data_IF_004980503089
#
_entry.id   IF_004980503089
#
_cell.length_a   1.000
_cell.length_b   1.000
_cell.length_c   1.000
_cell.angle_alpha   90.00
_cell.angle_beta   90.00
_cell.angle_gamma   90.00
#
_symmetry.space_group_name_H-M   'P 1'
#
loop_
_entity.id
_entity.type
_entity.pdbx_description
1 polymer ?
#
# COMPACT_ATOMS: atom_id res chain seq x y z
N UNK A 1 -1.23 -7.82 -7.61
CA UNK A 1 -1.92 -6.51 -6.79
C UNK A 1 -0.51 -5.43 -6.24
N UNK A 2 -0.96 -4.43 -6.69
CA UNK A 2 0.17 -2.95 -6.35
C UNK A 2 0.56 -3.04 -5.03
N UNK A 3 1.23 -3.64 -4.22
CA UNK A 3 1.90 -3.56 -2.85
C UNK A 3 2.35 -2.08 -2.82
N UNK A 4 1.92 -1.02 -2.16
CA UNK A 4 1.90 0.09 -1.74
C UNK A 4 1.43 0.62 -0.07
N UNK A 5 2.34 1.65 0.54
CA UNK A 5 1.33 2.50 1.52
C UNK A 5 1.55 3.82 1.47
N UNK A 6 0.42 4.62 2.18
CA UNK A 6 0.43 5.99 2.86
C UNK A 6 1.36 6.18 3.35
N UNK A 7 2.23 7.09 3.18
CA UNK A 7 3.31 7.79 4.62
C UNK A 7 2.66 8.02 5.56
N UNK A 8 1.46 7.99 5.69
CA UNK A 8 0.55 8.74 6.97
C UNK A 8 0.17 7.09 7.79
N UNK A 9 -0.19 6.42 7.01
CA UNK A 9 -0.36 4.92 7.38
C UNK A 9 1.25 3.89 8.41
N UNK A 10 2.10 4.36 7.40
CA UNK A 10 3.60 3.71 8.62
C UNK A 10 3.30 4.47 9.72
N UNK A 11 3.11 6.05 9.64
CA UNK A 11 3.04 6.62 11.06
C UNK A 11 1.99 6.03 11.97
N UNK A 12 0.72 6.13 11.87
CA UNK A 12 -0.21 5.56 12.30
C UNK A 12 0.25 4.02 12.79
N UNK A 13 0.27 2.88 11.84
CA UNK A 13 0.71 2.20 12.19
C UNK A 13 1.79 1.41 13.15
N UNK A 14 2.80 2.44 13.65
CA UNK A 14 3.86 2.00 14.35
C UNK A 14 3.53 3.07 15.69
N UNK A 15 2.41 3.89 15.89
CA UNK A 15 1.66 4.30 17.05
C UNK A 15 1.21 3.20 17.47
N UNK A 16 0.38 2.69 16.50
CA UNK A 16 -1.14 1.82 16.60
C UNK A 16 -0.29 0.48 17.74
N UNK A 17 1.07 0.13 17.10
CA UNK A 17 1.48 -0.89 17.19
C UNK A 17 2.44 -1.18 18.53
N UNK A 18 2.89 0.17 19.08
CA UNK A 18 3.16 0.74 20.27
C UNK A 18 2.08 0.80 21.33
N UNK A 19 1.21 1.58 21.11
CA UNK A 19 -0.29 1.16 21.90
C UNK A 19 -0.70 -0.24 22.31
N UNK A 20 -1.17 -0.78 20.96
CA UNK A 20 -1.59 -2.16 21.22
C UNK A 20 -0.37 -2.98 21.58
N UNK A 21 0.57 -3.02 21.92
CA UNK A 21 1.59 -3.89 21.92
C UNK A 21 2.20 -5.16 20.98
N UNK A 22 1.84 -5.05 19.93
CA UNK A 22 1.83 -6.00 19.20
C UNK A 22 3.16 -6.82 18.64
N UNK A 23 2.97 -7.79 18.26
CA UNK A 23 4.77 -8.70 18.60
C UNK A 23 4.64 -9.70 17.64
N UNK A 24 5.06 -9.81 16.63
CA UNK A 24 5.71 -10.68 15.04
C UNK A 24 5.76 -9.23 14.23
N UNK A 25 5.61 -10.64 13.28
CA UNK A 25 5.64 -9.82 11.61
C UNK A 25 4.01 -9.58 11.04
N UNK A 26 3.82 -8.31 10.88
CA UNK A 26 2.56 -7.33 10.04
C UNK A 26 2.79 -7.08 8.75
N UNK A 27 2.11 -7.05 7.71
CA UNK A 27 2.34 -6.58 6.56
C UNK A 27 1.25 -5.52 6.55
N UNK A 28 1.94 -3.94 6.30
CA UNK A 28 1.63 -2.74 5.94
C UNK A 28 1.29 -2.34 4.94
N UNK A 29 0.13 -3.03 4.06
CA UNK A 29 0.06 -3.02 2.73
C UNK A 29 -1.46 -3.09 1.85
N UNK A 30 -1.42 -1.75 1.61
CA UNK A 30 -3.35 -1.20 1.07
C UNK A 30 -3.88 -2.54 0.62
N UNK A 31 -5.01 -2.00 -0.15
CA UNK A 31 -5.77 -3.18 -0.80
C UNK A 31 -6.39 -2.90 -2.15
N UNK A 32 -5.23 -2.77 -2.78
CA UNK A 32 -5.36 -2.20 -4.35
C UNK A 32 -5.76 -3.67 -4.70
N UNK A 33 -6.29 -4.35 -5.27
CA UNK A 33 -6.73 -5.37 -6.29
C UNK A 33 -5.55 -5.28 -7.65
N UNK A 34 -5.40 -4.26 -8.15
CA UNK A 34 -5.02 -3.84 -9.51
C UNK A 34 -3.51 -4.38 -9.64
N UNK A 35 -3.28 -4.86 -10.56
CA UNK A 35 -1.50 -5.10 -10.95
C UNK A 35 -0.81 -3.89 -10.83
N UNK A 36 0.67 -4.09 -10.39
CA UNK A 36 1.35 -2.97 -10.26
C UNK A 36 1.23 -2.34 -11.84
N UNK A 37 1.40 -3.17 -12.19
CA UNK A 37 1.43 -2.28 -14.36
C UNK A 37 0.18 -1.20 -14.53
N UNK A 38 -0.93 -2.12 -14.44
CA UNK A 38 -2.28 -1.38 -14.41
C UNK A 38 -2.49 -0.04 -13.56
N UNK A 39 -1.86 0.12 -12.22
CA UNK A 39 -2.03 0.68 -10.94
C UNK A 39 -0.92 2.29 -11.79
N UNK A 40 0.33 1.78 -12.14
CA UNK A 40 1.08 2.75 -11.98
C UNK A 40 1.04 3.13 -13.45
N UNK A 41 0.56 2.52 -14.17
CA UNK A 41 0.34 3.47 -15.63
C UNK A 41 -0.98 4.08 -15.71
N UNK A 42 -2.24 3.60 -15.01
CA UNK A 42 -2.85 4.60 -14.74
C UNK A 42 -2.29 6.04 -14.07
N UNK A 43 -1.70 6.34 -13.56
CA UNK A 43 -1.03 7.37 -12.71
C UNK A 43 -0.09 8.26 -13.66
N UNK A 44 0.47 7.75 -14.63
CA UNK A 44 1.69 8.11 -15.66
C UNK A 44 0.81 8.41 -16.65
N UNK A 45 -0.55 8.04 -17.24
CA UNK A 45 -1.35 8.42 -18.02
C UNK A 45 -2.27 9.72 -17.36
N UNK A 46 -2.72 9.61 -16.32
CA UNK A 46 -3.17 10.89 -15.34
C UNK A 46 -2.35 12.02 -15.75
N UNK A 47 -0.99 12.04 -15.59
CA UNK A 47 0.16 12.87 -16.41
C UNK A 47 0.41 13.22 -17.39
N UNK A 48 -0.27 12.55 -18.52
CA UNK A 48 0.25 12.87 -19.54
C UNK A 48 1.38 12.25 -20.20
N UNK A 49 1.64 11.29 -19.42
CA UNK A 49 2.91 10.74 -20.16
C UNK A 49 2.65 9.42 -20.77
N UNK A 50 3.73 9.26 -21.51
CA UNK A 50 3.72 7.78 -22.26
C UNK A 50 3.75 6.12 -21.64
N UNK A 51 3.27 5.89 -22.17
CA UNK A 51 2.90 3.92 -21.37
C UNK A 51 3.75 3.15 -21.45
N UNK A 52 3.89 2.83 -19.81
CA UNK A 52 5.63 2.70 -19.18
C UNK A 52 6.04 1.00 -19.90
N UNK A 53 7.13 1.19 -20.50
CA UNK A 53 7.66 -0.03 -21.49
C UNK A 53 8.40 -1.15 -20.07
N UNK A 54 7.38 -1.72 -19.60
CA UNK A 54 7.94 -3.08 -18.10
C UNK A 54 9.28 -3.67 -19.02
N UNK A 55 10.06 -3.01 -18.70
CA UNK A 55 11.45 -4.65 -18.46
C UNK A 55 11.37 -5.80 -17.68
N UNK A 56 10.77 -6.79 -18.03
CA UNK A 56 11.60 -8.08 -16.86
C UNK A 56 10.35 -8.09 -15.90
N UNK A 57 10.54 -9.76 -15.37
CA UNK A 57 9.41 -9.81 -14.61
C UNK A 57 10.25 -9.39 -12.97
N UNK A 58 9.43 -9.13 -11.96
CA UNK A 58 9.64 -8.64 -10.79
C UNK A 58 10.36 -9.63 -10.08
N UNK A 59 11.01 -10.17 -9.27
CA UNK A 59 11.23 -11.03 -8.22
C UNK A 59 10.90 -10.87 -7.15
N UNK A 60 10.21 -10.24 -6.65
CA UNK A 60 9.24 -9.73 -5.42
C UNK A 60 8.06 -10.76 -5.29
N UNK A 61 7.94 -10.59 -3.74
CA UNK A 61 6.55 -11.46 -3.00
C UNK A 61 5.23 -11.45 -3.63
N UNK A 62 4.95 -12.73 -4.39
CA UNK A 62 3.71 -12.64 -5.34
C UNK A 62 2.42 -11.92 -4.80
N UNK A 63 2.47 -12.70 -3.09
CA UNK A 63 1.01 -12.63 -2.35
C UNK A 63 1.43 -11.99 -0.89
N UNK A 64 0.83 -10.52 -1.12
CA UNK A 64 1.20 -10.04 0.49
C UNK A 64 -0.07 -9.75 1.00
N UNK A 65 -0.71 -10.27 2.17
CA UNK A 65 -1.78 -10.12 3.08
C UNK A 65 -2.48 -9.03 4.23
N UNK A 66 -2.72 -7.85 4.13
CA UNK A 66 -3.10 -7.20 5.59
C UNK A 66 -4.03 -7.38 6.79
N UNK A 67 -4.10 -8.52 5.84
CA UNK A 67 -5.81 -9.31 7.25
C UNK A 67 -5.39 -9.45 8.72
N UNK A 68 -3.82 -9.83 8.86
CA UNK A 68 -3.34 -9.62 10.10
C UNK A 68 -3.17 -8.18 11.25
N UNK A 69 -3.26 -7.70 10.50
CA UNK A 69 -3.11 -6.01 11.08
C UNK A 69 -4.48 -5.61 11.24
N UNK A 70 -5.27 -5.92 9.99
CA UNK A 70 -6.94 -5.92 10.49
C UNK A 70 -7.76 -6.07 11.40
N UNK A 71 -7.09 -7.21 11.66
CA UNK A 71 -7.44 -8.00 12.68
C UNK A 71 -7.23 -8.17 14.05
N UNK A 72 -6.08 -7.49 14.16
CA UNK A 72 -5.71 -6.68 15.12
C UNK A 72 -6.11 -5.43 15.79
N UNK A 73 -7.13 -4.82 14.59
CA UNK A 73 -7.71 -3.70 14.96
C UNK A 73 -7.63 -2.43 14.11
N UNK A 74 -6.31 -2.54 13.46
CA UNK A 74 -5.76 -1.36 12.58
C UNK A 74 -6.87 -0.65 11.61
N UNK A 75 -7.21 0.61 11.16
CA UNK A 75 -7.87 1.12 9.77
C UNK A 75 -6.64 1.96 9.45
N UNK A 76 -7.09 1.48 8.47
CA UNK A 76 -5.90 2.27 7.36
C UNK A 76 -6.67 3.45 6.95
N UNK A 77 -6.07 4.66 6.79
CA UNK A 77 -6.29 6.02 6.41
C UNK A 77 -6.07 5.67 4.83
N UNK A 78 -5.66 5.17 4.08
CA UNK A 78 -5.69 5.17 2.33
C UNK A 78 -5.80 3.65 2.22
N UNK A 79 -6.74 2.77 2.33
CA UNK A 79 -6.87 1.58 2.25
C UNK A 79 -6.48 1.49 0.50
N UNK A 80 -7.13 2.38 -0.46
CA UNK A 80 -7.11 2.46 -1.71
C UNK A 80 -6.06 3.22 -2.53
N UNK A 81 -5.09 3.88 -1.84
CA UNK A 81 -4.01 4.96 -2.67
C UNK A 81 -4.92 6.01 -3.43
N UNK A 82 -5.81 6.45 -3.12
CA UNK A 82 -6.68 7.11 -3.56
C UNK A 82 -6.29 9.27 -3.03
N UNK A 83 -5.81 8.81 -2.26
CA UNK A 83 -5.01 9.85 -1.42
C UNK A 83 -3.88 10.56 -1.19
N UNK A 84 -3.05 9.79 -1.71
CA UNK A 84 -1.65 9.25 -1.49
C UNK A 84 -0.86 10.85 -1.44
N UNK A 85 -1.35 11.58 -2.26
CA UNK A 85 -0.54 13.00 -2.59
C UNK A 85 -1.37 14.21 -1.51
N UNK A 86 -1.89 13.30 -0.10
CA UNK A 86 -2.70 14.14 0.89
C UNK A 86 -1.59 13.74 1.85
N UNK A 87 -1.77 14.80 2.92
CA UNK A 87 -1.69 14.86 4.53
C UNK A 87 -2.80 14.33 5.28
N UNK A 88 -3.12 13.20 5.84
CA UNK A 88 -4.18 12.27 6.64
C UNK A 88 -3.91 12.30 7.57
N UNK A 89 -2.60 12.54 8.45
CA UNK A 89 -2.43 13.11 9.85
C UNK A 89 -2.67 14.77 10.20
#
# INVERSE_FOLDING_TARGET
PATIIHRDDVVKALEFALDNRLAGVYNLVNDISDTKASYMGAIVAAAGGEPINWVGHGTGPKTLSNQKIKDAGYVFLDPLAERDGQALL
#
